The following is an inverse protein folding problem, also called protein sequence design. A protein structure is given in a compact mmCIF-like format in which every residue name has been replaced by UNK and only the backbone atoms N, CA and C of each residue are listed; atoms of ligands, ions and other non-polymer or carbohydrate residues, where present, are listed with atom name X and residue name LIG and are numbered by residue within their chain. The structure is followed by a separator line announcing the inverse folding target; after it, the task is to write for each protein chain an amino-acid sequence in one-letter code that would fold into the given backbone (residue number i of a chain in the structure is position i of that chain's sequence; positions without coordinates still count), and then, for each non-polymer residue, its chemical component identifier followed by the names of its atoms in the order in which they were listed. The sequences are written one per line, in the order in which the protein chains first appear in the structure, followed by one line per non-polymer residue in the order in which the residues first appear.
data_IF_367151042126
#
_entry.id   IF_367151042126
#
_cell.length_a   1.000
_cell.length_b   1.000
_cell.length_c   1.000
_cell.angle_alpha   90.00
_cell.angle_beta   90.00
_cell.angle_gamma   90.00
#
_symmetry.space_group_name_H-M   'P 1'
#
loop_
_entity.id
_entity.type
_entity.pdbx_description
1 polymer ?
#
# COMPACT_ATOMS: atom_id res chain seq x y z
N UNK A 1 -9.18 27.41 7.06
CA UNK A 1 -7.07 27.35 7.43
C UNK A 1 -7.27 26.00 6.55
N UNK A 2 -6.30 25.87 5.77
CA UNK A 2 -6.28 24.68 5.58
C UNK A 2 -5.06 23.71 6.44
N UNK A 3 -5.46 22.76 6.25
CA UNK A 3 -4.89 21.86 7.55
C UNK A 3 -3.94 21.25 6.81
N UNK A 4 -2.54 20.98 7.54
CA UNK A 4 -1.53 20.77 6.57
C UNK A 4 -1.09 19.05 7.60
N UNK A 5 -0.65 18.30 6.51
CA UNK A 5 0.10 17.19 7.89
C UNK A 5 1.56 17.61 7.77
N UNK A 6 1.92 16.94 9.03
CA UNK A 6 3.03 16.89 9.71
C UNK A 6 3.82 16.16 8.60
N UNK A 7 5.10 16.89 8.85
CA UNK A 7 5.91 15.89 8.20
C UNK A 7 6.48 14.26 8.57
N UNK A 8 6.01 13.84 10.09
CA UNK A 8 6.09 12.68 10.06
C UNK A 8 5.29 11.83 9.47
N UNK A 9 4.17 12.22 8.68
CA UNK A 9 2.94 11.78 8.33
C UNK A 9 2.68 11.84 6.55
N UNK A 10 3.65 12.84 6.42
CA UNK A 10 4.23 13.33 5.01
C UNK A 10 4.87 11.69 4.22
N UNK A 11 6.00 11.89 5.99
CA UNK A 11 7.42 10.43 5.72
C UNK A 11 6.19 8.76 5.43
N UNK A 12 5.79 9.05 6.59
CA UNK A 12 4.54 7.67 6.44
C UNK A 12 4.00 7.27 5.35
N UNK A 13 3.24 8.55 5.00
CA UNK A 13 2.25 8.09 3.30
C UNK A 13 3.60 7.79 2.69
N UNK A 14 4.31 8.41 2.33
CA UNK A 14 5.50 8.43 1.31
C UNK A 14 6.02 7.01 1.12
N UNK A 15 6.16 6.32 2.49
CA UNK A 15 6.75 4.87 2.90
C UNK A 15 5.57 4.20 2.87
N UNK A 16 4.45 4.18 2.88
CA UNK A 16 3.29 3.40 2.35
C UNK A 16 3.14 2.69 1.21
N UNK A 17 2.96 4.19 0.61
CA UNK A 17 2.73 4.24 -1.30
C UNK A 17 4.28 3.19 -1.62
N UNK A 18 5.38 3.31 -1.36
CA UNK A 18 6.45 2.63 -2.00
C UNK A 18 6.09 0.89 -1.65
N UNK A 19 5.20 0.68 -0.10
CA UNK A 19 4.94 -0.53 -0.25
C UNK A 19 3.90 -1.18 -0.92
N UNK A 20 3.52 -0.38 -1.44
CA UNK A 20 1.68 -0.43 -1.94
C UNK A 20 2.59 -1.23 -3.63
N UNK A 21 3.25 0.17 -3.96
CA UNK A 21 3.85 -0.22 -5.40
C UNK A 21 4.95 -1.68 -5.24
N UNK A 22 5.51 -1.65 -3.99
CA UNK A 22 5.98 -2.89 -4.74
C UNK A 22 5.58 -4.30 -4.08
N UNK A 23 4.27 -4.10 -3.32
CA UNK A 23 3.12 -5.18 -3.44
C UNK A 23 2.23 -5.56 -4.84
N UNK A 24 2.14 -4.47 -5.41
CA UNK A 24 1.47 -4.71 -7.02
C UNK A 24 2.39 -5.01 -7.47
N UNK A 25 3.76 -5.09 -7.67
CA UNK A 25 4.65 -5.10 -8.47
C UNK A 25 4.85 -6.92 -8.06
N UNK A 26 4.77 -7.25 -7.16
CA UNK A 26 5.05 -8.90 -6.68
C UNK A 26 3.65 -9.54 -7.02
N UNK A 27 2.04 -9.11 -6.75
CA UNK A 27 1.05 -9.54 -7.06
C UNK A 27 1.23 -9.41 -8.54
N UNK A 28 1.67 -8.41 -9.89
CA UNK A 28 1.67 -8.96 -11.20
C UNK A 28 2.58 -10.13 -11.44
N UNK A 29 3.84 -10.54 -10.51
CA UNK A 29 4.93 -11.01 -10.91
C UNK A 29 4.34 -12.74 -10.50
N UNK A 30 3.23 -12.85 -9.60
CA UNK A 30 2.45 -13.96 -9.23
C UNK A 30 1.33 -14.34 -9.98
N UNK A 31 0.50 -13.53 -10.42
CA UNK A 31 -0.26 -13.58 -11.29
C UNK A 31 0.18 -14.29 -12.57
N UNK A 32 0.98 -14.12 -13.12
CA UNK A 32 1.97 -14.35 -14.37
C UNK A 32 2.66 -16.06 -13.65
N UNK A 33 3.05 -16.12 -12.58
CA UNK A 33 2.92 -17.61 -12.02
C UNK A 33 2.38 -18.20 -12.00
N UNK A 34 0.93 -18.18 -11.52
CA UNK A 34 -0.54 -18.89 -11.67
C UNK A 34 -0.13 -18.80 -10.18
N UNK A 35 0.46 -18.23 -8.89
CA UNK A 35 0.38 -18.72 -7.87
C UNK A 35 -0.68 -17.68 -7.15
N UNK A 36 -1.85 -18.09 -7.17
CA UNK A 36 -3.41 -17.46 -6.39
C UNK A 36 -3.06 -17.28 -5.40
N UNK A 37 -2.74 -18.41 -4.32
CA UNK A 37 -2.74 -18.86 -3.30
C UNK A 37 -2.16 -17.06 -2.48
N UNK A 38 -0.63 -17.04 -3.18
CA UNK A 38 0.24 -16.17 -2.54
C UNK A 38 -0.67 -14.47 -2.87
N UNK A 39 -0.94 -14.69 -4.22
CA UNK A 39 -1.14 -13.65 -4.58
C UNK A 39 -2.53 -12.72 -3.66
N UNK A 40 -3.91 -13.62 -3.48
CA UNK A 40 -4.58 -13.40 -2.57
C UNK A 40 -4.10 -13.00 -1.46
N UNK A 41 -3.35 -13.44 -0.69
CA UNK A 41 -2.08 -13.07 0.30
C UNK A 41 -1.70 -11.34 0.59
N UNK A 42 -1.28 -11.29 -0.66
CA UNK A 42 -0.95 -9.92 -0.74
C UNK A 42 -1.54 -8.84 -1.38
N UNK A 43 -2.66 -9.26 -1.93
CA UNK A 43 -3.92 -8.39 -2.02
C UNK A 43 -4.62 -7.90 -0.38
N UNK A 44 -4.41 -9.02 0.35
CA UNK A 44 -4.93 -8.33 1.77
C UNK A 44 -4.00 -7.77 2.34
N UNK A 45 -2.61 -7.61 2.11
CA UNK A 45 -2.08 -6.60 2.79
C UNK A 45 -2.00 -5.42 1.69
N UNK A 46 -2.10 -5.04 0.88
CA UNK A 46 -2.07 -4.02 -0.05
C UNK A 46 -3.78 -3.03 0.47
N UNK A 47 -5.00 -3.87 0.67
CA UNK A 47 -5.80 -3.71 1.27
C UNK A 47 -5.77 -2.91 2.84
N UNK A 48 -4.99 -3.38 3.27
CA UNK A 48 -4.42 -3.12 4.45
C UNK A 48 -3.56 -1.76 4.60
N UNK A 49 -2.98 -1.86 3.21
CA UNK A 49 -2.29 -0.83 3.65
C UNK A 49 -2.51 0.75 2.66
N UNK A 50 -3.54 0.57 1.87
CA UNK A 50 -4.57 1.60 1.38
C UNK A 50 -5.54 1.77 2.56
N UNK A 51 -5.77 1.36 3.20
CA UNK A 51 -6.64 1.34 4.28
C UNK A 51 -5.76 2.55 5.36
N UNK A 52 -4.74 2.25 5.80
CA UNK A 52 -4.15 2.91 6.50
C UNK A 52 -3.29 4.23 5.88
N UNK A 53 -3.46 4.50 4.96
CA UNK A 53 -3.08 5.61 3.90
C UNK A 53 -4.62 6.31 4.03
N UNK A 54 -5.13 5.81 4.06
CA UNK A 54 -6.57 6.36 4.03
C UNK A 54 -6.76 7.21 5.16
N UNK A 55 -6.79 6.80 6.40
CA UNK A 55 -6.89 6.91 7.72
C UNK A 55 -5.55 8.29 7.76
N UNK A 56 -4.79 8.03 7.15
CA UNK A 56 -3.49 9.18 7.50
C UNK A 56 -4.07 10.01 6.84
N UNK A 57 -4.40 10.33 5.86
CA UNK A 57 -4.95 11.63 4.53
C UNK A 57 -5.84 12.66 5.68
N UNK A 58 -6.50 13.66 6.02
CA UNK A 58 -7.24 14.77 6.07
C UNK A 58 -8.34 14.56 5.78
#
# INVERSE_FOLDING_TARGET
MVETMSADTKLRIADLERQKIELENRIELLSYAGNHIKMVKLEEELFEIEDTIRKLLP
#
